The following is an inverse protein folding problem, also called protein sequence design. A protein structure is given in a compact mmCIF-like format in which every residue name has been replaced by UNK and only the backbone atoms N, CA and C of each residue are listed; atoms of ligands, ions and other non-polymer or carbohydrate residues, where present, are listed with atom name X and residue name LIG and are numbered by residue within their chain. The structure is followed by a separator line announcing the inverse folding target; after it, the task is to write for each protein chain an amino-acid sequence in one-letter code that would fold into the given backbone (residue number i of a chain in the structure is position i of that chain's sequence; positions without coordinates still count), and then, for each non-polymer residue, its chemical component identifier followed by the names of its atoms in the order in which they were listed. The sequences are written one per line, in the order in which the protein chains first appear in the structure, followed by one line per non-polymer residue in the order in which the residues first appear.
data_IF_965104819453
#
_entry.id   IF_965104819453
#
_cell.length_a   1.000
_cell.length_b   1.000
_cell.length_c   1.000
_cell.angle_alpha   90.00
_cell.angle_beta   90.00
_cell.angle_gamma   90.00
#
_symmetry.space_group_name_H-M   'P 1'
#
loop_
_entity.id
_entity.type
_entity.pdbx_description
1 polymer ?
#
# COMPACT_ATOMS: atom_id res chain seq x y z
N UNK A 1 66.50 -30.89 20.57
CA UNK A 1 65.35 -31.51 20.39
C UNK A 1 64.20 -30.82 21.14
N UNK A 2 64.40 -29.65 22.29
CA UNK A 2 63.77 -28.51 22.87
C UNK A 2 63.09 -27.96 22.10
N UNK A 3 63.35 -27.48 21.09
CA UNK A 3 62.88 -25.93 20.08
C UNK A 3 61.86 -26.75 19.08
N UNK A 4 61.76 -27.73 18.77
CA UNK A 4 61.14 -28.47 17.81
C UNK A 4 59.74 -28.66 18.47
N UNK A 5 59.31 -28.49 19.75
CA UNK A 5 57.95 -28.79 20.22
C UNK A 5 57.27 -27.84 20.74
N UNK A 6 57.77 -26.56 20.57
CA UNK A 6 57.20 -25.87 21.44
C UNK A 6 56.63 -25.00 19.85
N UNK A 7 57.15 -24.99 18.99
CA UNK A 7 56.75 -24.74 17.76
C UNK A 7 55.56 -24.98 17.09
N UNK A 8 55.51 -26.83 17.56
CA UNK A 8 54.41 -27.69 16.64
C UNK A 8 53.06 -26.92 17.46
N UNK A 9 52.83 -27.09 19.24
CA UNK A 9 51.75 -26.73 20.04
C UNK A 9 51.38 -25.14 19.61
N UNK A 10 51.85 -24.54 19.73
CA UNK A 10 51.44 -22.83 18.74
C UNK A 10 50.89 -22.65 17.75
N UNK A 11 51.11 -23.62 16.60
CA UNK A 11 50.47 -23.99 15.36
C UNK A 11 49.41 -24.51 15.46
N UNK A 12 48.96 -25.91 16.15
CA UNK A 12 47.82 -26.54 16.55
C UNK A 12 46.95 -25.70 16.99
N UNK A 13 47.66 -25.00 18.14
CA UNK A 13 46.21 -24.01 18.93
C UNK A 13 45.77 -22.96 18.12
N UNK A 14 46.57 -22.16 16.70
CA UNK A 14 45.95 -21.36 16.12
C UNK A 14 45.42 -21.64 14.76
N UNK A 15 45.47 -22.99 14.33
CA UNK A 15 44.58 -23.84 13.39
C UNK A 15 43.18 -24.20 13.96
N UNK A 16 43.08 -24.50 15.23
CA UNK A 16 42.27 -24.84 16.13
C UNK A 16 41.23 -24.00 16.26
N UNK A 17 41.58 -22.61 16.64
CA UNK A 17 41.22 -21.22 17.04
C UNK A 17 40.58 -21.26 15.26
N UNK A 18 41.40 -20.73 14.36
CA UNK A 18 40.87 -20.40 13.15
C UNK A 18 39.96 -21.30 12.71
N UNK A 19 39.70 -22.49 12.80
CA UNK A 19 38.93 -23.51 12.52
C UNK A 19 37.70 -23.67 13.51
N UNK A 20 37.66 -23.17 14.78
CA UNK A 20 36.40 -23.02 15.70
C UNK A 20 35.94 -21.57 14.94
N UNK A 21 36.56 -20.56 14.76
CA UNK A 21 36.11 -19.28 14.58
C UNK A 21 35.51 -19.61 12.95
N UNK A 22 35.89 -19.66 11.82
CA UNK A 22 35.25 -20.13 10.57
C UNK A 22 34.57 -20.91 10.98
N UNK A 23 34.47 -22.10 11.81
CA UNK A 23 33.17 -23.31 12.09
C UNK A 23 32.30 -22.54 13.01
N UNK A 24 32.23 -22.01 13.40
CA UNK A 24 31.20 -21.00 14.26
C UNK A 24 30.59 -20.06 13.42
N UNK A 25 31.60 -19.19 12.53
CA UNK A 25 31.10 -18.48 11.63
C UNK A 25 30.02 -19.01 10.20
N UNK A 26 30.37 -20.05 10.45
CA UNK A 26 29.36 -20.78 9.36
C UNK A 26 28.18 -21.77 9.69
N UNK A 27 28.15 -21.66 11.25
CA UNK A 27 26.71 -22.05 11.99
C UNK A 27 26.52 -21.24 12.77
N UNK A 28 26.35 -19.72 12.39
CA UNK A 28 25.09 -18.88 12.49
C UNK A 28 24.07 -19.36 11.58
N UNK A 29 23.14 -20.08 12.29
CA UNK A 29 21.73 -20.13 11.81
C UNK A 29 21.84 -19.28 10.80
N UNK A 30 21.62 -19.94 9.59
CA UNK A 30 20.83 -18.86 8.14
C UNK A 30 19.89 -19.18 8.34
N UNK A 31 18.92 -18.52 9.20
CA UNK A 31 17.75 -18.00 9.38
C UNK A 31 17.27 -17.02 8.13
N UNK A 32 17.09 -17.22 6.52
CA UNK A 32 16.81 -17.33 5.63
C UNK A 32 16.13 -16.07 5.55
N UNK A 33 16.14 -14.79 5.24
CA UNK A 33 15.10 -13.57 5.44
C UNK A 33 14.00 -14.27 4.79
N UNK A 34 12.89 -14.54 5.03
CA UNK A 34 11.38 -14.76 4.93
C UNK A 34 11.40 -13.87 3.74
N UNK A 35 10.85 -14.71 2.77
CA UNK A 35 10.31 -14.19 1.35
C UNK A 35 9.37 -12.93 1.73
N UNK A 36 9.59 -11.69 0.73
CA UNK A 36 8.18 -10.96 1.12
C UNK A 36 6.98 -11.90 0.80
N UNK A 37 6.72 -12.52 -0.05
CA UNK A 37 5.57 -13.60 -0.05
C UNK A 37 5.20 -14.54 0.89
N UNK A 38 5.97 -14.52 1.77
CA UNK A 38 5.84 -15.66 2.81
C UNK A 38 5.33 -14.86 4.30
N UNK A 39 5.81 -13.10 4.26
CA UNK A 39 5.54 -12.37 5.16
C UNK A 39 4.26 -11.80 4.88
N UNK A 40 3.89 -11.89 3.52
CA UNK A 40 2.82 -11.35 3.06
C UNK A 40 1.77 -11.92 3.58
N UNK A 41 2.02 -13.23 3.37
CA UNK A 41 0.71 -14.21 3.75
C UNK A 41 0.66 -14.43 5.30
N UNK A 42 1.69 -14.30 6.24
CA UNK A 42 1.31 -14.64 7.65
C UNK A 42 0.90 -12.79 7.92
N UNK A 43 0.92 -11.53 6.83
CA UNK A 43 0.39 -10.57 7.37
C UNK A 43 -1.17 -10.30 6.77
N UNK A 44 -1.36 -11.05 6.20
CA UNK A 44 -2.58 -11.08 5.75
C UNK A 44 -3.84 -12.11 6.49
N UNK A 45 -2.89 -13.33 7.24
CA UNK A 45 -3.98 -13.86 8.12
C UNK A 45 -3.82 -13.40 9.59
N UNK A 46 -5.29 -12.59 9.82
CA UNK A 46 -5.22 -11.70 10.70
C UNK A 46 -6.65 -11.78 10.83
N UNK A 47 -7.23 -11.30 12.09
CA UNK A 47 -8.74 -11.28 12.71
C UNK A 47 -9.30 -9.45 11.56
N UNK A 48 -8.28 -9.04 11.26
CA UNK A 48 -8.68 -7.82 10.78
C UNK A 48 -9.38 -8.42 9.14
N UNK A 49 -8.50 -8.71 8.65
CA UNK A 49 -8.98 -9.67 7.39
C UNK A 49 -9.82 -10.82 7.12
N UNK A 50 -10.13 -11.50 8.48
CA UNK A 50 -10.98 -12.90 8.92
C UNK A 50 -12.64 -11.47 9.07
N UNK A 51 -12.29 -10.79 9.41
CA UNK A 51 -13.51 -9.69 9.79
C UNK A 51 -13.69 -8.89 8.40
N UNK A 52 -13.08 -8.81 7.61
CA UNK A 52 -13.66 -8.08 6.39
C UNK A 52 -14.21 -8.95 5.08
N UNK A 53 -13.03 -10.51 5.44
CA UNK A 53 -14.01 -11.29 4.37
C UNK A 53 -15.35 -11.58 5.00
N UNK A 54 -15.43 -11.72 6.25
CA UNK A 54 -16.78 -11.94 6.93
C UNK A 54 -18.05 -11.18 6.21
N UNK A 55 -17.63 -9.92 6.51
CA UNK A 55 -18.21 -8.58 5.70
C UNK A 55 -18.97 -8.97 4.26
N UNK A 56 -17.36 -9.56 3.15
CA UNK A 56 -18.20 -9.86 2.01
C UNK A 56 -19.31 -11.01 1.92
N UNK A 57 -18.61 -11.72 3.44
CA UNK A 57 -20.22 -13.18 3.33
C UNK A 57 -21.38 -12.72 3.79
N UNK A 58 -21.26 -11.85 4.52
CA UNK A 58 -22.44 -11.44 5.13
C UNK A 58 -23.45 -10.58 3.86
N UNK A 59 -22.94 -9.74 3.29
CA UNK A 59 -23.50 -9.50 1.63
C UNK A 59 -24.21 -10.42 1.19
N UNK A 60 -23.08 -11.51 0.71
CA UNK A 60 -23.64 -12.60 -0.29
C UNK A 60 -24.61 -13.20 0.58
N UNK A 61 -24.00 -13.72 1.43
CA UNK A 61 -24.85 -15.47 1.95
C UNK A 61 -25.81 -14.68 3.26
N UNK A 62 -26.68 -13.92 3.24
CA UNK A 62 -27.65 -13.14 4.03
C UNK A 62 -28.84 -13.98 4.35
N UNK A 63 -28.97 -14.35 3.21
CA UNK A 63 -30.55 -15.53 2.86
C UNK A 63 -30.03 -16.67 3.76
N UNK A 64 -28.69 -17.20 3.24
CA UNK A 64 -28.76 -18.49 3.95
C UNK A 64 -28.14 -18.38 5.36
N UNK A 65 -27.77 -17.79 6.13
CA UNK A 65 -27.46 -17.96 7.65
C UNK A 65 -28.53 -16.71 8.27
N UNK A 66 -28.64 -16.69 9.43
CA UNK A 66 -29.76 -15.67 10.41
C UNK A 66 -28.34 -14.70 10.63
N UNK A 67 -27.00 -15.36 11.60
CA UNK A 67 -25.67 -14.09 11.45
C UNK A 67 -25.37 -13.39 10.76
N UNK A 68 -25.51 -14.03 9.34
CA UNK A 68 -25.04 -13.29 7.74
C UNK A 68 -25.85 -12.56 7.84
N UNK A 69 -27.24 -12.59 7.89
CA UNK A 69 -28.45 -11.41 7.86
C UNK A 69 -28.28 -9.96 8.87
N UNK A 70 -28.04 -10.52 10.08
CA UNK A 70 -28.03 -9.89 10.84
C UNK A 70 -26.47 -8.65 10.73
N UNK A 71 -25.61 -9.34 10.27
CA UNK A 71 -24.41 -8.43 10.46
C UNK A 71 -24.19 -7.28 8.93
N UNK A 72 -25.39 -8.64 7.93
CA UNK A 72 -25.42 -7.63 6.70
C UNK A 72 -26.57 -5.99 6.83
N UNK A 73 -27.11 -6.75 8.02
CA UNK A 73 -28.77 -5.37 7.97
C UNK A 73 -27.81 -4.33 8.74
N UNK A 74 -26.76 -4.19 10.30
CA UNK A 74 -25.83 -3.38 10.63
C UNK A 74 -24.89 -2.72 9.57
N UNK A 75 -24.33 -3.72 8.71
CA UNK A 75 -23.90 -3.10 7.67
C UNK A 75 -23.68 -2.17 6.60
N UNK A 76 -25.31 -2.18 6.51
CA UNK A 76 -26.15 -1.63 5.20
C UNK A 76 -26.64 -0.20 6.04
N UNK A 77 -27.23 -0.34 7.72
CA UNK A 77 -27.12 0.73 8.78
C UNK A 77 -26.04 1.73 8.51
N UNK A 78 -24.77 0.93 8.85
CA UNK A 78 -23.13 1.45 9.05
C UNK A 78 -22.71 2.41 8.08
N UNK A 79 -23.24 1.62 6.65
CA UNK A 79 -22.95 2.39 5.25
C UNK A 79 -23.41 3.27 5.06
N UNK A 80 -24.93 3.62 4.75
CA UNK A 80 -25.60 4.32 4.83
C UNK A 80 -25.66 5.74 5.90
N UNK A 81 -25.61 5.42 7.01
CA UNK A 81 -24.49 6.32 7.83
C UNK A 81 -23.66 7.59 7.64
N UNK A 82 -22.67 6.24 7.16
CA UNK A 82 -21.43 6.85 6.23
C UNK A 82 -21.13 7.55 5.16
N UNK A 83 -22.70 7.28 4.16
CA UNK A 83 -22.40 8.19 3.31
C UNK A 83 -23.37 9.27 3.24
N UNK A 84 -24.29 9.65 4.28
CA UNK A 84 -25.05 10.96 4.35
C UNK A 84 -23.84 11.80 5.18
N UNK A 85 -23.20 11.50 5.56
CA UNK A 85 -22.01 12.33 6.16
C UNK A 85 -22.11 12.49 7.55
N UNK A 86 -22.79 11.31 7.66
CA UNK A 86 -23.57 11.69 9.55
C UNK A 86 -22.84 10.99 10.20
N UNK A 87 -21.52 10.85 9.81
CA UNK A 87 -20.62 9.47 10.22
C UNK A 87 -19.76 10.55 11.63
N UNK A 88 -19.64 9.75 12.57
CA UNK A 88 -18.57 10.58 13.18
C UNK A 88 -18.03 9.66 14.63
N UNK A 89 -16.90 9.39 14.52
CA UNK A 89 -16.25 8.56 15.61
C UNK A 89 -16.21 8.58 16.68
N UNK A 90 -16.82 10.18 16.85
CA UNK A 90 -16.89 10.95 18.47
C UNK A 90 -18.05 10.56 19.23
N UNK A 91 -19.17 10.29 18.22
CA UNK A 91 -20.26 10.47 18.83
C UNK A 91 -21.15 8.98 18.99
N UNK A 92 -21.53 9.14 20.27
CA UNK A 92 -21.86 7.63 21.03
C UNK A 92 -22.43 7.03 19.85
N UNK A 93 -23.90 7.05 19.47
CA UNK A 93 -24.70 6.69 18.63
C UNK A 93 -23.65 5.85 17.42
N UNK A 94 -22.82 6.76 16.89
CA UNK A 94 -22.12 6.14 15.52
C UNK A 94 -20.96 5.18 16.08
N UNK A 95 -20.51 5.58 16.89
CA UNK A 95 -19.67 4.15 18.12
C UNK A 95 -20.60 2.74 18.01
N UNK A 96 -21.77 2.87 18.82
CA UNK A 96 -22.24 1.98 18.81
C UNK A 96 -23.02 1.14 17.77
N UNK A 97 -23.42 1.57 16.79
CA UNK A 97 -23.70 1.44 15.46
C UNK A 97 -22.34 0.18 14.90
N UNK A 98 -20.78 1.10 15.26
CA UNK A 98 -20.06 0.04 14.93
C UNK A 98 -19.48 -1.20 15.86
N UNK A 99 -19.99 -1.06 17.19
CA UNK A 99 -19.47 -1.78 17.84
C UNK A 99 -20.77 -3.03 17.43
N UNK A 100 -21.76 -2.91 17.28
CA UNK A 100 -22.55 -3.92 16.96
C UNK A 100 -22.81 -4.78 15.87
N UNK A 101 -22.16 -3.58 14.81
CA UNK A 101 -21.40 -4.67 13.44
C UNK A 101 -20.61 -5.55 13.76
N UNK A 102 -19.20 -5.04 14.73
CA UNK A 102 -18.28 -5.62 15.19
C UNK A 102 -18.66 -7.42 15.52
N UNK A 103 -19.30 -6.85 16.40
CA UNK A 103 -19.96 -8.21 17.14
C UNK A 103 -20.42 -9.23 15.80
N UNK A 104 -21.33 -8.56 15.11
CA UNK A 104 -22.02 -9.07 14.51
C UNK A 104 -21.41 -9.88 13.49
N UNK A 105 -20.05 -9.52 12.92
CA UNK A 105 -19.41 -9.60 11.93
C UNK A 105 -18.34 -10.77 12.90
N UNK A 106 -18.04 -10.63 14.06
CA UNK A 106 -17.32 -11.45 15.12
C UNK A 106 -17.75 -13.54 14.92
N UNK A 107 -19.01 -13.18 14.95
CA UNK A 107 -19.80 -14.46 15.01
C UNK A 107 -19.55 -15.20 13.90
N UNK A 108 -19.12 -14.64 12.36
CA UNK A 108 -18.56 -15.02 11.31
C UNK A 108 -17.45 -15.19 10.80
N UNK A 109 -16.28 -14.62 11.96
CA UNK A 109 -14.92 -14.26 11.44
C UNK A 109 -14.48 -16.23 10.91
N UNK A 110 -15.31 -17.18 11.52
CA UNK A 110 -14.23 -18.37 11.53
C UNK A 110 -14.66 -18.79 9.88
N UNK A 111 -16.22 -18.54 9.53
CA UNK A 111 -15.97 -18.67 8.12
C UNK A 111 -15.31 -17.23 7.26
N UNK A 112 -15.03 -16.26 7.46
CA UNK A 112 -13.86 -15.15 6.78
C UNK A 112 -12.30 -16.09 7.25
N UNK A 113 -11.86 -16.17 7.96
CA UNK A 113 -10.81 -17.49 7.97
C UNK A 113 -10.82 -18.35 7.18
N UNK A 114 -11.67 -19.37 7.07
CA UNK A 114 -12.02 -20.63 5.74
C UNK A 114 -12.16 -19.93 4.88
N UNK A 115 -12.43 -18.93 4.22
CA UNK A 115 -12.62 -17.99 3.03
C UNK A 115 -11.16 -17.71 2.77
N UNK A 116 -10.40 -16.97 3.49
CA UNK A 116 -8.77 -16.86 3.11
C UNK A 116 -8.12 -18.69 3.01
N UNK A 117 -8.08 -19.11 4.49
CA UNK A 117 -7.45 -20.46 3.93
C UNK A 117 -7.46 -21.58 2.89
N UNK A 118 -8.98 -21.51 1.97
CA UNK A 118 -8.99 -21.56 1.35
C UNK A 118 -8.90 -21.15 -0.12
N UNK A 119 -8.20 -19.72 -0.14
CA UNK A 119 -7.74 -19.34 -1.27
C UNK A 119 -9.09 -19.18 -2.65
N UNK A 120 -10.38 -19.86 -2.37
CA UNK A 120 -11.81 -19.29 -2.80
C UNK A 120 -12.06 -18.09 -2.27
N UNK A 121 -12.41 -17.14 -3.49
CA UNK A 121 -12.90 -16.26 -3.21
C UNK A 121 -14.52 -15.78 -3.74
N UNK A 122 -15.30 -15.53 -2.89
CA UNK A 122 -16.57 -15.51 -3.14
C UNK A 122 -16.99 -14.64 -4.65
N UNK A 123 -18.51 -14.91 -5.31
CA UNK A 123 -18.86 -14.03 -6.31
C UNK A 123 -18.60 -12.55 -6.00
N UNK A 124 -18.78 -11.51 -6.74
CA UNK A 124 -18.72 -10.36 -6.65
C UNK A 124 -19.74 -9.48 -5.52
N UNK A 125 -19.52 -8.82 -4.58
CA UNK A 125 -20.36 -7.90 -3.25
C UNK A 125 -21.01 -6.91 -3.95
N UNK A 126 -20.60 -6.10 -5.45
CA UNK A 126 -20.83 -4.91 -5.55
C UNK A 126 -22.38 -4.87 -6.37
N UNK A 127 -22.62 -6.21 -7.12
CA UNK A 127 -24.01 -6.47 -7.35
C UNK A 127 -24.79 -6.62 -6.44
N UNK A 128 -24.77 -7.06 -5.23
CA UNK A 128 -25.22 -7.73 -4.04
C UNK A 128 -25.52 -5.91 -3.50
N UNK A 129 -24.75 -5.13 -3.58
CA UNK A 129 -24.84 -3.51 -2.96
C UNK A 129 -25.67 -2.89 -3.58
N UNK A 130 -25.99 -2.96 -4.70
CA UNK A 130 -26.91 -2.27 -5.81
C UNK A 130 -28.05 -2.48 -5.89
N UNK A 131 -29.12 -1.46 -5.77
CA UNK A 131 -30.48 -1.37 -6.04
C UNK A 131 -30.63 -1.72 -7.57
N UNK A 132 -32.00 -2.35 -8.06
CA UNK A 132 -32.18 -2.63 -9.25
C UNK A 132 -31.99 -1.72 -10.27
N UNK A 133 -32.31 -0.38 -9.71
CA UNK A 133 -32.19 0.35 -11.31
C UNK A 133 -30.74 1.11 -11.35
N UNK A 134 -30.10 0.83 -10.11
CA UNK A 134 -28.20 1.34 -10.26
C UNK A 134 -27.75 -0.32 -11.21
N UNK A 135 -27.90 -0.89 -10.66
CA UNK A 135 -27.56 -2.42 -11.29
C UNK A 135 -27.80 -2.05 -13.02
N UNK A 136 -29.28 -1.66 -13.69
CA UNK A 136 -29.30 -1.23 -14.99
C UNK A 136 -28.71 -0.20 -15.27
N UNK A 137 -27.95 0.93 -14.30
CA UNK A 137 -27.19 1.87 -14.98
C UNK A 137 -25.94 1.31 -15.25
N UNK A 138 -25.28 0.66 -14.48
CA UNK A 138 -24.14 0.32 -14.68
C UNK A 138 -23.52 0.25 -16.21
N UNK A 139 -22.21 0.50 -16.13
CA UNK A 139 -21.35 0.54 -17.69
C UNK A 139 -21.26 -0.71 -17.50
N UNK A 140 -20.75 -1.16 -19.18
CA UNK A 140 -20.86 -2.20 -19.80
C UNK A 140 -19.29 -3.13 -18.92
N UNK A 141 -18.40 -2.51 -18.71
CA UNK A 141 -17.31 -3.16 -17.67
C UNK A 141 -17.89 -4.03 -16.46
N UNK A 142 -18.89 -2.94 -16.06
CA UNK A 142 -18.93 -3.37 -14.57
C UNK A 142 -20.72 -4.37 -14.74
N UNK A 143 -21.17 -4.81 -15.68
CA UNK A 143 -21.95 -5.72 -15.18
C UNK A 143 -21.71 -6.75 -15.41
N UNK A 144 -20.92 -7.33 -16.16
CA UNK A 144 -19.67 -7.88 -16.16
C UNK A 144 -18.55 -8.39 -14.93
N UNK A 145 -18.52 -7.40 -14.27
CA UNK A 145 -17.38 -8.03 -13.20
C UNK A 145 -16.96 -8.89 -12.55
N UNK A 146 -16.08 -9.06 -12.94
CA UNK A 146 -15.54 -10.94 -12.23
C UNK A 146 -14.98 -9.89 -10.59
N UNK A 147 -14.08 -11.22 -9.95
CA UNK A 147 -13.59 -11.19 -8.70
C UNK A 147 -12.35 -10.44 -9.01
N UNK A 148 -11.44 -10.78 -10.05
CA UNK A 148 -10.00 -9.75 -9.78
C UNK A 148 -10.70 -8.11 -10.61
N UNK A 149 -11.51 -8.17 -10.95
CA UNK A 149 -11.70 -6.54 -11.54
C UNK A 149 -12.54 -5.89 -9.78
N UNK A 150 -13.78 -6.68 -9.41
CA UNK A 150 -14.15 -5.98 -8.03
C UNK A 150 -12.89 -6.20 -6.54
N UNK A 151 -11.68 -6.90 -7.04
CA UNK A 151 -10.48 -7.06 -6.07
C UNK A 151 -9.93 -5.22 -5.97
N UNK A 152 -9.45 -5.06 -7.56
CA UNK A 152 -8.75 -3.93 -8.21
C UNK A 152 -9.87 -2.74 -7.49
N UNK A 153 -11.34 -3.01 -7.87
CA UNK A 153 -11.90 -1.65 -7.38
C UNK A 153 -12.01 -1.54 -5.88
N UNK A 154 -12.13 -2.43 -4.99
CA UNK A 154 -12.10 -2.24 -3.59
C UNK A 154 -10.82 -2.28 -3.12
N UNK A 155 -9.63 -2.33 -3.82
CA UNK A 155 -7.91 -1.71 -3.50
C UNK A 155 -8.65 -0.20 -3.77
N UNK A 156 -8.28 0.02 -4.98
CA UNK A 156 -8.47 1.55 -5.28
C UNK A 156 -9.47 2.10 -4.22
N UNK A 157 -10.62 1.79 -4.12
CA UNK A 157 -11.36 2.63 -2.89
C UNK A 157 -10.80 2.88 -1.93
N UNK A 158 -10.34 1.67 -0.71
CA UNK A 158 -9.75 1.98 0.28
C UNK A 158 -8.48 2.87 0.65
N UNK A 159 -7.75 2.46 -0.98
CA UNK A 159 -6.47 3.39 -1.43
C UNK A 159 -6.71 4.59 -0.96
N UNK A 160 -7.65 5.53 -1.64
CA UNK A 160 -8.32 6.55 -1.88
C UNK A 160 -8.73 6.64 -0.26
N UNK A 161 -9.67 6.35 -0.11
CA UNK A 161 -10.01 6.69 1.54
C UNK A 161 -9.37 6.54 2.49
N UNK A 162 -8.44 5.18 2.51
CA UNK A 162 -6.60 5.85 3.42
C UNK A 162 -5.57 6.86 3.49
N UNK A 163 -5.64 7.18 2.29
CA UNK A 163 -5.03 8.28 1.68
C UNK A 163 -5.41 9.89 1.16
N UNK A 164 -6.86 10.12 1.50
CA UNK A 164 -7.48 10.82 1.42
C UNK A 164 -7.18 12.22 2.39
N UNK A 165 -6.97 13.15 1.47
CA UNK A 165 -5.76 14.58 2.12
C UNK A 165 -6.58 15.23 3.39
N UNK A 166 -7.98 14.88 3.44
CA UNK A 166 -8.87 15.54 4.43
C UNK A 166 -10.09 14.70 5.06
N UNK A 167 -9.70 13.63 5.05
CA UNK A 167 -10.86 13.06 5.55
C UNK A 167 -9.95 11.80 5.92
N UNK A 168 -9.10 11.24 5.79
CA UNK A 168 -8.54 9.60 5.81
C UNK A 168 -9.13 8.66 6.65
N UNK A 169 -9.39 7.82 6.26
CA UNK A 169 -10.64 6.20 6.94
C UNK A 169 -9.22 5.78 7.34
N UNK A 170 -9.40 4.88 8.65
CA UNK A 170 -8.19 4.39 9.16
C UNK A 170 -8.62 2.47 8.99
N UNK A 171 -8.20 2.78 7.31
CA UNK A 171 -8.58 0.81 6.80
C UNK A 171 -7.19 0.31 7.46
N UNK A 172 -7.35 -0.74 7.84
CA UNK A 172 -6.09 -1.54 8.46
C UNK A 172 -5.37 -1.72 7.31
N UNK A 173 -3.61 -2.04 7.48
CA UNK A 173 -3.19 -2.53 6.30
C UNK A 173 -3.06 -3.83 6.04
N UNK A 174 -3.73 -4.76 6.76
CA UNK A 174 -3.98 -6.20 6.95
C UNK A 174 -4.76 -6.38 5.32
N UNK A 175 -5.69 -5.63 5.66
CA UNK A 175 -6.93 -5.67 4.69
C UNK A 175 -6.24 -5.56 3.08
N UNK A 176 -5.82 -3.78 2.95
CA UNK A 176 -5.05 -3.59 1.72
C UNK A 176 -3.92 -4.24 1.39
N UNK A 177 -3.21 -5.21 2.38
CA UNK A 177 -2.47 -6.56 1.62
C UNK A 177 -3.38 -7.40 1.09
N UNK A 178 -4.07 -7.90 1.80
CA UNK A 178 -4.96 -8.70 1.14
C UNK A 178 -5.48 -8.47 -0.17
N UNK A 179 -6.26 -7.69 -0.03
CA UNK A 179 -6.78 -6.63 -1.50
C UNK A 179 -5.38 -6.94 -2.59
N UNK A 180 -4.57 -6.49 -2.12
CA UNK A 180 -3.51 -6.08 -3.13
C UNK A 180 -2.80 -7.40 -3.60
N UNK A 181 -2.75 -8.68 -3.25
CA UNK A 181 -2.59 -10.14 -3.18
C UNK A 181 -3.83 -10.59 -3.95
N UNK A 182 -5.10 -10.36 -3.70
CA UNK A 182 -5.57 -10.98 -4.63
C UNK A 182 -6.15 -10.34 -5.99
N UNK A 183 -5.67 -8.98 -5.65
CA UNK A 183 -5.65 -8.48 -7.54
C UNK A 183 -4.44 -8.81 -8.01
N UNK A 184 -4.42 -9.39 -9.30
CA UNK A 184 -4.08 -9.31 -10.79
C UNK A 184 -3.92 -8.28 -11.25
N UNK A 185 -3.50 -7.47 -11.34
CA UNK A 185 -2.92 -6.13 -11.84
C UNK A 185 -2.75 -6.14 -13.84
N UNK A 186 -1.99 -7.43 -13.81
CA UNK A 186 -2.25 -7.33 -14.73
C UNK A 186 -2.67 -8.54 -16.08
N UNK A 187 -3.96 -8.92 -15.34
CA UNK A 187 -5.15 -9.14 -16.31
C UNK A 187 -6.37 -8.55 -15.57
N UNK A 188 -6.48 -7.23 -15.84
CA UNK A 188 -7.78 -6.57 -15.31
C UNK A 188 -8.73 -6.37 -16.64
N UNK A 189 -9.83 -6.15 -16.83
CA UNK A 189 -10.69 -6.91 -18.33
C UNK A 189 -10.80 -5.23 -18.28
N UNK A 190 -10.56 -3.99 -17.42
CA UNK A 190 -10.63 -2.69 -18.02
C UNK A 190 -9.20 -2.18 -18.23
N UNK A 191 -9.01 -2.15 -19.74
CA UNK A 191 -7.44 -1.90 -19.79
C UNK A 191 -7.05 -0.06 -19.88
N UNK A 192 -5.74 -0.52 -19.20
CA UNK A 192 -5.41 1.29 -18.45
C UNK A 192 -5.62 1.21 -17.40
N UNK A 193 -6.63 0.58 -16.53
CA UNK A 193 -6.07 0.79 -15.24
C UNK A 193 -5.49 -0.50 -14.24
N UNK A 194 -4.69 -0.97 -15.15
CA UNK A 194 -3.87 -2.03 -14.65
C UNK A 194 -2.44 -1.34 -13.97
N UNK A 195 -1.65 0.04 -14.78
CA UNK A 195 -0.89 0.70 -14.26
C UNK A 195 -1.04 1.29 -13.06
N UNK A 196 -2.15 1.54 -12.94
CA UNK A 196 -2.34 2.25 -11.63
C UNK A 196 -2.66 1.17 -10.39
N UNK A 197 -2.91 0.04 -11.02
CA UNK A 197 -3.42 -1.05 -10.10
C UNK A 197 -1.92 -1.87 -9.10
N UNK A 198 -1.11 -1.46 -10.33
CA UNK A 198 0.44 -1.85 -10.22
C UNK A 198 1.23 -0.62 -9.49
N UNK A 199 0.92 0.45 -9.34
CA UNK A 199 1.33 1.87 -8.47
C UNK A 199 0.59 1.67 -7.11
N UNK A 200 -0.46 1.69 -6.90
CA UNK A 200 -1.26 1.32 -5.94
C UNK A 200 -0.21 0.09 -4.69
N UNK A 201 -0.68 -1.21 -5.48
CA UNK A 201 0.25 -2.19 -5.18
C UNK A 201 1.52 -1.79 -4.50
N UNK A 202 2.57 -1.14 -5.30
CA UNK A 202 3.44 -0.83 -5.13
C UNK A 202 3.83 0.14 -3.44
N UNK A 203 2.84 1.20 -3.61
CA UNK A 203 2.47 1.91 -2.37
C UNK A 203 2.12 0.75 -1.09
N UNK A 204 1.61 -0.15 -1.53
CA UNK A 204 0.58 -0.50 0.00
C UNK A 204 2.10 -2.25 0.44
N UNK A 205 2.19 -2.13 -0.79
CA UNK A 205 3.74 -3.37 -0.26
C UNK A 205 4.84 -2.57 0.38
N UNK A 206 5.02 -1.03 -0.20
CA UNK A 206 6.33 -0.62 0.21
C UNK A 206 6.25 -0.09 1.69
N UNK A 207 4.90 0.68 1.88
CA UNK A 207 4.58 1.04 3.27
C UNK A 207 4.99 -0.27 4.38
N UNK A 208 4.72 -1.57 4.28
CA UNK A 208 4.48 -2.64 4.87
C UNK A 208 5.84 -3.14 4.60
N UNK A 209 6.97 -2.77 4.03
CA UNK A 209 8.18 -3.22 4.12
C UNK A 209 8.56 -4.83 3.48
N UNK A 210 7.48 -5.04 2.14
CA UNK A 210 7.65 -6.16 1.43
C UNK A 210 8.40 -5.15 0.15
N UNK A 211 9.50 -5.08 -0.01
CA UNK A 211 9.88 -4.18 -1.16
C UNK A 211 10.51 -5.09 -2.12
N UNK A 212 10.63 -6.15 -2.21
CA UNK A 212 10.84 -6.65 -3.57
C UNK A 212 9.35 -6.88 -3.82
N UNK A 213 8.57 -7.25 -3.23
CA UNK A 213 7.08 -7.17 -4.09
C UNK A 213 6.66 -5.80 -4.79
N UNK A 214 7.08 -4.76 -3.58
CA UNK A 214 6.89 -3.19 -4.19
C UNK A 214 7.53 -3.30 -5.24
N UNK A 215 8.80 -3.42 -5.27
CA UNK A 215 9.63 -3.34 -6.32
C UNK A 215 9.73 -4.01 -7.97
N UNK A 216 8.68 -5.30 -7.77
CA UNK A 216 8.08 -5.65 -8.83
C UNK A 216 6.91 -5.21 -9.51
N UNK A 217 6.10 -5.10 -7.99
CA UNK A 217 4.84 -4.14 -8.80
C UNK A 217 5.30 -2.74 -9.54
N UNK A 218 6.24 -1.98 -9.04
CA UNK A 218 6.69 -0.76 -9.25
C UNK A 218 7.32 -0.85 -11.16
N UNK A 219 8.36 -1.97 -11.37
CA UNK A 219 8.70 -2.34 -12.65
C UNK A 219 7.22 -2.77 -13.41
N UNK A 220 6.23 -3.09 -12.93
CA UNK A 220 4.90 -3.34 -14.13
C UNK A 220 4.53 -2.10 -14.13
N UNK A 221 4.35 -1.16 -13.34
CA UNK A 221 3.69 -0.04 -13.48
C UNK A 221 4.48 0.70 -14.62
N UNK A 222 6.12 0.69 -14.66
CA UNK A 222 6.88 1.16 -15.64
C UNK A 222 7.23 0.37 -17.07
N UNK A 223 6.13 -0.66 -17.31
CA UNK A 223 6.56 -1.32 -18.36
C UNK A 223 5.58 -1.32 -19.93
N UNK A 224 4.98 -0.05 -19.55
CA UNK A 224 3.93 0.37 -20.81
C UNK A 224 4.26 1.73 -21.69
N UNK A 225 4.58 1.89 -22.85
CA UNK A 225 3.90 3.11 -23.38
C UNK A 225 2.41 3.06 -23.52
N UNK A 226 1.86 3.30 -22.13
CA UNK A 226 0.35 3.09 -21.82
C UNK A 226 0.09 4.38 -22.73
N UNK A 227 -0.91 3.71 -24.13
CA UNK A 227 -1.39 4.94 -24.91
C UNK A 227 -2.15 5.84 -23.87
N UNK A 228 -2.19 7.20 -24.30
CA UNK A 228 -3.39 8.41 -23.71
C UNK A 228 -4.65 7.76 -23.75
N UNK A 229 -4.90 6.94 -25.04
CA UNK A 229 -6.22 6.29 -25.14
C UNK A 229 -6.19 5.22 -23.75
N UNK A 230 -5.60 4.35 -23.43
CA UNK A 230 -5.96 4.06 -22.43
C UNK A 230 -6.87 4.27 -21.29
N UNK A 231 -6.41 5.24 -20.52
CA UNK A 231 -6.64 6.22 -19.46
C UNK A 231 -8.13 6.92 -19.88
N UNK A 232 -8.61 6.84 -21.22
CA UNK A 232 -9.73 7.55 -21.27
C UNK A 232 -10.79 6.53 -21.41
N UNK A 233 -10.53 5.27 -21.89
CA UNK A 233 -11.15 4.19 -22.25
C UNK A 233 -11.62 3.34 -20.85
N UNK A 234 -10.29 3.54 -19.75
CA UNK A 234 -10.58 3.05 -18.55
C UNK A 234 -11.97 4.12 -17.39
N UNK A 235 -11.30 5.64 -17.57
CA UNK A 235 -12.29 6.60 -17.26
C UNK A 235 -14.09 5.95 -18.07
N UNK A 236 -13.88 5.74 -19.17
CA UNK A 236 -15.08 5.69 -20.00
C UNK A 236 -15.90 4.41 -19.34
N UNK A 237 -14.81 3.08 -19.04
CA UNK A 237 -15.45 1.96 -18.71
C UNK A 237 -15.85 1.62 -17.30
N UNK A 238 -15.23 2.50 -16.41
CA UNK A 238 -15.60 2.77 -14.90
C UNK A 238 -16.72 3.45 -14.59
N UNK A 239 -17.01 4.61 -15.85
CA UNK A 239 -17.92 5.76 -14.74
C UNK A 239 -19.21 5.67 -15.94
N UNK A 240 -18.91 4.83 -17.12
CA UNK A 240 -20.39 5.07 -18.31
C UNK A 240 -20.00 6.30 -19.24
N UNK A 241 -19.29 7.25 -19.05
CA UNK A 241 -19.48 8.29 -19.05
C UNK A 241 -17.93 8.89 -20.25
N UNK A 242 -17.98 9.93 -21.52
CA UNK A 242 -16.47 10.19 -21.38
C UNK A 242 -16.13 11.68 -20.88
N UNK A 243 -14.75 11.20 -19.97
CA UNK A 243 -14.26 12.39 -19.29
C UNK A 243 -13.08 12.64 -20.31
N UNK A 244 -13.13 14.40 -20.46
CA UNK A 244 -12.50 14.89 -21.30
C UNK A 244 -11.17 14.61 -20.22
N UNK A 245 -10.14 13.78 -21.38
CA UNK A 245 -8.58 14.35 -20.91
C UNK A 245 -7.75 14.29 -21.99
N UNK A 246 -6.66 15.18 -22.24
CA UNK A 246 -5.82 15.44 -22.89
C UNK A 246 -4.89 14.67 -23.02
N UNK A 247 -3.99 14.30 -23.69
CA UNK A 247 -2.98 13.26 -24.01
C UNK A 247 -1.66 13.77 -23.38
N UNK A 248 -1.59 14.48 -22.69
CA UNK A 248 -0.36 15.36 -22.44
C UNK A 248 -1.11 15.16 -20.70
N UNK A 249 -2.24 15.15 -20.35
CA UNK A 249 -2.65 14.97 -19.19
C UNK A 249 -2.66 13.17 -18.28
N UNK A 250 -3.12 12.48 -19.51
CA UNK A 250 -2.90 11.27 -19.54
C UNK A 250 -1.41 10.96 -19.45
N UNK A 251 -0.48 11.26 -20.25
CA UNK A 251 0.55 10.76 -20.04
C UNK A 251 1.50 11.31 -18.75
N UNK A 252 1.39 12.31 -17.96
CA UNK A 252 1.40 13.07 -16.38
C UNK A 252 0.77 12.00 -15.73
N UNK A 253 -0.31 11.42 -16.15
CA UNK A 253 -0.78 10.41 -15.22
C UNK A 253 -0.14 9.29 -14.66
N UNK A 254 -0.19 8.95 -16.09
CA UNK A 254 0.92 7.67 -15.97
C UNK A 254 2.34 7.47 -15.54
N UNK A 255 2.74 8.71 -15.80
CA UNK A 255 4.29 9.19 -15.22
C UNK A 255 4.15 9.05 -13.69
N UNK A 256 2.94 9.95 -13.12
CA UNK A 256 3.13 10.55 -11.61
C UNK A 256 2.68 8.82 -11.07
N UNK A 257 1.70 7.90 -11.65
CA UNK A 257 2.02 6.28 -11.12
C UNK A 257 3.17 5.68 -11.12
N UNK A 258 3.81 5.72 -11.91
CA UNK A 258 5.15 5.67 -12.15
C UNK A 258 6.41 5.71 -11.26
N UNK A 259 6.50 7.02 -11.39
CA UNK A 259 7.07 7.57 -10.00
C UNK A 259 6.91 7.54 -8.26
N UNK A 260 5.19 7.17 -8.15
CA UNK A 260 4.89 6.94 -6.79
C UNK A 260 5.00 5.14 -6.76
N UNK A 261 5.24 4.77 -7.70
CA UNK A 261 5.64 3.31 -7.23
C UNK A 261 7.02 2.66 -7.14
N UNK A 262 8.28 3.70 -8.09
CA UNK A 262 8.92 3.75 -7.62
C UNK A 262 9.74 4.63 -6.55
N UNK A 263 8.95 5.49 -6.04
CA UNK A 263 9.58 6.06 -5.01
C UNK A 263 9.30 5.63 -3.86
N UNK A 264 8.36 4.53 -3.70
CA UNK A 264 8.10 3.72 -2.61
C UNK A 264 8.95 2.35 -2.79
N UNK A 265 9.15 1.92 -3.53
CA UNK A 265 10.14 1.08 -3.37
C UNK A 265 11.59 1.45 -2.81
N UNK A 266 12.38 2.62 -3.85
CA UNK A 266 12.95 3.25 -3.11
C UNK A 266 13.32 3.35 -1.19
N UNK A 267 11.86 4.25 -1.07
CA UNK A 267 12.14 4.39 0.26
C UNK A 267 11.70 3.34 1.18
N UNK A 268 11.62 2.17 0.81
CA UNK A 268 11.61 0.70 1.39
C UNK A 268 12.55 0.23 1.52
N UNK A 269 14.06 -0.12 0.20
CA UNK A 269 15.09 -0.38 0.20
C UNK A 269 15.59 0.39 1.32
N UNK A 270 15.04 1.93 1.34
CA UNK A 270 16.24 2.72 2.29
C UNK A 270 16.28 2.42 3.50
N UNK A 271 14.81 1.95 4.12
CA UNK A 271 14.26 1.65 5.42
C UNK A 271 15.43 -0.22 5.60
N UNK A 272 15.29 -0.64 4.72
CA UNK A 272 16.38 -2.16 4.61
C UNK A 272 17.43 -2.01 4.61
N UNK A 273 18.19 -0.60 4.23
CA UNK A 273 19.59 -0.28 4.12
C UNK A 273 20.27 -0.96 2.75
N UNK A 274 19.40 -1.35 1.95
CA UNK A 274 20.06 -1.89 1.15
C UNK A 274 19.73 -0.64 -0.03
N UNK A 275 20.90 -0.03 -0.14
CA UNK A 275 21.21 1.40 -0.59
C UNK A 275 21.30 1.25 -2.12
N UNK A 276 21.95 0.07 -2.86
CA UNK A 276 22.16 -0.05 -4.21
C UNK A 276 20.94 -0.24 -4.94
N UNK A 277 19.53 -0.87 -4.24
CA UNK A 277 18.52 -1.23 -5.12
C UNK A 277 18.11 0.42 -4.53
N UNK A 278 17.83 0.64 -3.40
CA UNK A 278 17.37 2.21 -3.30
C UNK A 278 17.34 3.16 -4.54
N UNK A 279 18.78 3.11 -4.59
CA UNK A 279 19.30 4.15 -5.50
C UNK A 279 18.88 3.95 -7.09
N UNK A 280 19.12 2.45 -7.34
CA UNK A 280 18.07 2.38 -8.59
C UNK A 280 16.82 2.53 -8.65
N UNK A 281 15.83 2.44 -7.36
CA UNK A 281 14.29 2.96 -7.92
C UNK A 281 14.72 4.43 -7.90
N UNK A 282 15.11 5.20 -7.06
CA UNK A 282 15.46 6.43 -6.35
C UNK A 282 15.20 6.93 -8.10
N UNK A 283 16.12 6.94 -8.63
CA UNK A 283 16.59 7.03 -10.19
C UNK A 283 15.13 7.77 -11.35
N UNK A 284 14.78 5.62 -11.33
CA UNK A 284 13.57 5.70 -12.10
C UNK A 284 12.46 6.53 -11.33
N UNK A 285 12.65 6.88 -10.03
CA UNK A 285 11.31 7.88 -9.61
C UNK A 285 11.12 9.42 -9.98
N UNK A 286 13.55 9.91 -9.98
CA UNK A 286 13.49 11.43 -10.20
C UNK A 286 12.80 11.64 -12.22
N UNK A 287 13.31 10.42 -12.82
CA UNK A 287 12.83 10.27 -14.15
C UNK A 287 11.24 10.65 -14.68
N UNK A 288 10.39 9.60 -13.90
CA UNK A 288 8.98 9.46 -14.41
C UNK A 288 8.66 10.85 -13.09
N UNK A 289 8.66 11.30 -12.38
CA UNK A 289 8.46 12.31 -11.49
C UNK A 289 8.24 13.99 -12.40
N UNK A 290 9.76 13.85 -13.07
CA UNK A 290 10.05 15.06 -14.16
C UNK A 290 8.94 14.66 -15.32
N UNK A 291 9.07 13.31 -15.58
CA UNK A 291 7.88 13.02 -16.79
C UNK A 291 6.28 13.99 -16.65
N UNK A 292 6.42 13.57 -15.19
CA UNK A 292 4.64 13.58 -14.54
C UNK A 292 4.68 15.09 -14.36
N UNK A 293 5.15 16.37 -15.32
CA UNK A 293 6.04 17.49 -15.07
C UNK A 293 5.64 18.15 -13.61
N UNK A 294 6.78 17.22 -12.71
CA UNK A 294 6.99 17.54 -11.32
C UNK A 294 8.62 19.05 -12.27
N UNK A 295 8.83 20.38 -11.75
CA UNK A 295 9.45 20.50 -11.83
C UNK A 295 10.99 20.19 -11.48
N UNK A 296 12.15 20.12 -12.47
CA UNK A 296 13.27 19.51 -12.08
C UNK A 296 13.78 19.79 -11.00
N UNK A 297 13.50 20.93 -10.10
CA UNK A 297 13.82 21.83 -9.22
C UNK A 297 13.53 20.72 -7.35
N UNK A 298 12.00 20.42 -7.96
CA UNK A 298 11.58 19.27 -6.49
C UNK A 298 12.33 18.04 -6.50
N UNK A 299 12.89 17.78 -7.48
CA UNK A 299 13.52 16.59 -7.45
C UNK A 299 15.33 16.68 -7.37
N UNK A 300 15.98 17.57 -7.51
CA UNK A 300 16.79 18.28 -7.36
C UNK A 300 18.17 17.55 -6.25
N UNK A 301 17.34 17.71 -4.94
CA UNK A 301 18.10 16.84 -3.97
C UNK A 301 18.25 15.49 -3.97
N UNK A 302 17.19 15.47 -4.33
CA UNK A 302 17.33 13.51 -4.89
C UNK A 302 18.66 13.02 -5.49
N UNK A 303 17.81 13.73 -6.60
CA UNK A 303 19.10 13.95 -7.53
C UNK A 303 20.84 14.16 -7.51
N UNK A 304 21.02 15.03 -7.18
CA UNK A 304 22.01 15.27 -5.79
C UNK A 304 22.79 13.88 -5.27
N UNK A 305 21.87 13.82 -4.40
CA UNK A 305 21.95 12.75 -3.38
C UNK A 305 22.36 11.66 -4.01
N UNK A 306 21.59 10.62 -5.25
CA UNK A 306 22.28 9.65 -5.93
C UNK A 306 23.01 10.08 -6.52
N UNK A 307 23.61 11.04 -7.30
CA UNK A 307 25.08 11.67 -7.60
C UNK A 307 26.48 11.53 -7.11
N UNK A 308 26.20 12.14 -5.44
CA UNK A 308 26.86 12.06 -4.35
C UNK A 308 27.24 10.52 -4.26
N UNK A 309 26.45 9.42 -4.03
CA UNK A 309 26.20 8.08 -3.67
C UNK A 309 26.99 7.47 -5.16
N UNK A 310 26.84 7.81 -6.25
CA UNK A 310 27.55 7.20 -7.61
C UNK A 310 29.07 7.61 -7.76
N UNK A 311 29.82 8.60 -6.44
CA UNK A 311 30.50 9.24 -7.09
C UNK A 311 30.45 10.38 -7.87
N UNK A 312 29.67 11.28 -8.16
CA UNK A 312 29.35 11.78 -9.59
C UNK A 312 29.41 13.53 -9.13
N UNK A 313 30.52 13.92 -8.55
CA UNK A 313 30.34 15.16 -7.80
C UNK A 313 29.99 16.19 -8.59
N UNK A 314 30.13 16.48 -10.03
CA UNK A 314 30.24 17.50 -10.58
C UNK A 314 28.31 17.18 -11.66
N UNK A 315 27.80 16.22 -11.24
CA UNK A 315 26.48 16.21 -11.62
C UNK A 315 25.56 16.30 -10.57
N UNK A 316 25.84 15.92 -9.34
CA UNK A 316 25.64 16.99 -7.66
C UNK A 316 25.17 17.74 -7.47
N UNK A 317 26.67 18.97 -7.80
CA UNK A 317 26.64 20.36 -8.02
C UNK A 317 25.92 21.06 -8.67
N UNK A 318 25.66 20.13 -10.24
CA UNK A 318 24.58 20.52 -11.23
C UNK A 318 22.81 21.12 -10.72
N UNK A 319 22.73 19.55 -10.38
CA UNK A 319 21.36 19.77 -9.85
C UNK A 319 21.07 20.75 -8.82
N UNK A 320 22.19 20.70 -7.50
CA UNK A 320 21.86 21.74 -6.52
C UNK A 320 21.65 22.95 -7.21
N UNK A 321 22.68 23.38 -7.98
CA UNK A 321 22.84 24.86 -8.59
C UNK A 321 21.48 25.38 -9.52
N UNK A 322 20.97 23.83 -9.69
CA UNK A 322 19.53 24.13 -10.91
C UNK A 322 18.06 24.62 -9.97
N UNK A 323 18.35 24.24 -8.90
CA UNK A 323 17.68 24.15 -7.68
C UNK A 323 17.93 25.53 -6.93
N UNK A 324 19.15 26.40 -7.08
CA UNK A 324 19.19 27.53 -6.19
C UNK A 324 18.71 28.78 -6.96
N UNK A 325 19.13 28.41 -8.56
CA UNK A 325 18.69 29.52 -9.25
C UNK A 325 17.30 29.37 -9.65
N UNK A 326 16.46 28.54 -9.36
CA UNK A 326 15.04 28.40 -9.13
C UNK A 326 14.43 29.69 -8.18
N UNK A 327 14.03 30.65 -9.00
CA UNK A 327 12.98 31.31 -7.90
C UNK A 327 11.94 30.56 -6.88
N UNK A 328 11.33 29.85 -7.74
CA UNK A 328 10.04 29.26 -7.17
C UNK A 328 10.46 27.99 -6.06
N UNK A 329 11.63 27.45 -6.10
CA UNK A 329 12.06 26.55 -4.93
C UNK A 329 11.51 27.22 -3.67
N UNK A 330 11.09 26.30 -2.52
CA UNK A 330 10.58 26.27 -1.46
C UNK A 330 12.02 26.79 -0.83
N UNK A 331 12.08 27.62 0.43
CA UNK A 331 13.06 27.88 1.45
C UNK A 331 13.93 25.94 2.48
N UNK A 332 12.85 25.29 2.38
CA UNK A 332 13.54 23.74 3.00
C UNK A 332 13.97 23.29 1.91
N UNK A 333 14.01 23.17 0.62
CA UNK A 333 14.35 23.00 -0.45
C UNK A 333 16.04 23.36 -0.50
N UNK A 334 16.03 24.88 -0.44
CA UNK A 334 16.96 25.23 -0.01
C UNK A 334 18.61 25.42 0.50
N UNK A 335 17.66 25.12 1.94
CA UNK A 335 18.57 25.03 3.10
C UNK A 335 18.79 23.72 3.26
N UNK A 336 18.08 22.55 2.52
CA UNK A 336 18.98 21.01 2.23
C UNK A 336 19.59 21.08 1.47
N UNK A 337 19.65 21.40 0.26
CA UNK A 337 20.71 21.86 -0.66
C UNK A 337 22.01 22.28 0.05
N UNK A 338 22.03 23.42 0.60
CA UNK A 338 23.33 24.21 0.89
C UNK A 338 24.01 22.87 1.84
N UNK A 339 23.01 22.17 2.85
CA UNK A 339 23.91 20.66 3.23
C UNK A 339 24.62 19.97 2.83
N UNK A 340 23.73 20.09 1.58
CA UNK A 340 24.43 18.57 1.07
C UNK A 340 25.57 19.53 0.25
N UNK A 341 25.93 20.61 -0.06
CA UNK A 341 26.86 21.37 -0.55
C UNK A 341 28.01 21.16 0.11
N UNK A 342 28.12 21.04 1.52
CA UNK A 342 28.73 21.33 2.57
C UNK A 342 29.90 20.05 2.27
N UNK A 343 29.33 19.04 2.10
CA UNK A 343 29.81 17.81 2.19
C UNK A 343 30.14 16.88 0.85
N UNK A 344 29.64 17.59 -0.34
CA UNK A 344 30.44 17.55 -1.67
C UNK A 344 32.26 17.48 -1.73
N UNK A 345 32.63 18.01 -0.64
CA UNK A 345 34.07 18.45 -0.07
C UNK A 345 34.46 17.89 0.32
N UNK A 346 33.68 16.26 1.40
CA UNK A 346 34.16 15.38 2.48
C UNK A 346 34.16 14.82 1.86
N UNK A 347 35.04 13.62 2.07
CA UNK A 347 35.22 11.95 1.53
C UNK A 347 34.62 11.15 2.28
N UNK A 348 33.64 11.04 2.80
CA UNK A 348 33.25 10.21 3.81
C UNK A 348 31.68 11.33 3.96
N UNK A 349 30.71 10.33 3.64
CA UNK A 349 29.33 10.31 4.19
C UNK A 349 28.37 10.72 3.16
N UNK A 350 27.82 10.14 2.21
CA UNK A 350 26.56 10.33 1.35
C UNK A 350 25.25 10.09 1.62
N UNK A 351 25.06 8.93 3.03
CA UNK A 351 24.35 7.80 3.15
C UNK A 351 22.71 8.11 3.68
N UNK A 352 23.18 9.80 5.05
CA UNK A 352 22.16 9.95 5.43
C UNK A 352 21.26 10.92 5.57
N UNK A 353 21.44 11.44 4.01
CA UNK A 353 20.74 12.55 4.11
C UNK A 353 19.53 12.80 3.25
N UNK A 354 19.02 11.67 2.78
CA UNK A 354 17.28 11.51 1.81
C UNK A 354 16.95 11.17 3.37
N UNK A 355 16.11 11.91 3.97
CA UNK A 355 15.31 11.35 5.52
C UNK A 355 13.85 10.93 4.56
N UNK A 356 13.30 9.84 5.01
CA UNK A 356 12.18 9.17 5.12
C UNK A 356 11.21 10.43 4.59
N UNK A 357 11.41 11.31 5.46
CA UNK A 357 10.31 12.67 5.76
C UNK A 357 10.41 13.25 4.38
N UNK A 358 11.71 13.42 3.40
CA UNK A 358 11.46 14.24 2.32
C UNK A 358 11.21 13.57 1.28
N UNK A 359 11.43 12.04 0.94
CA UNK A 359 11.64 11.57 -0.20
C UNK A 359 9.70 11.09 -0.25
N UNK A 360 9.32 10.90 1.59
CA UNK A 360 7.77 10.64 1.66
C UNK A 360 7.04 12.06 1.20
N UNK A 361 7.81 13.03 1.55
CA UNK A 361 7.14 14.24 1.00
C UNK A 361 6.69 14.27 -0.36
N UNK A 362 7.99 14.49 -1.45
CA UNK A 362 7.56 14.40 -2.66
C UNK A 362 6.82 13.04 -3.49
N UNK A 363 6.64 12.08 -3.24
CA UNK A 363 5.94 10.90 -3.08
C UNK A 363 4.07 11.29 -3.05
N UNK A 364 4.25 11.65 -1.96
CA UNK A 364 2.93 12.87 -1.71
C UNK A 364 2.33 13.67 -2.77
N UNK A 365 3.55 14.52 -2.57
CA UNK A 365 3.33 15.92 -3.80
C UNK A 365 2.95 15.17 -4.41
N UNK A 366 3.81 14.09 -5.57
CA UNK A 366 3.25 13.65 -7.09
C UNK A 366 2.11 12.83 -6.78
N UNK A 367 1.78 11.94 -5.26
CA UNK A 367 0.11 11.63 -5.63
C UNK A 367 -0.98 12.61 -5.62
N UNK A 368 -0.48 13.72 -5.27
CA UNK A 368 -1.90 14.29 -4.85
C UNK A 368 -1.78 15.95 -6.01
N UNK A 369 -0.62 15.75 -6.72
CA UNK A 369 -1.20 16.51 -8.17
C UNK A 369 -2.07 15.80 -9.32
N UNK A 370 -2.03 14.38 -9.48
CA UNK A 370 -2.13 13.98 -10.43
C UNK A 370 -2.45 12.15 -10.42
N UNK A 371 -2.87 11.48 -9.30
CA UNK A 371 -2.98 10.48 -9.43
C UNK A 371 -4.73 9.98 -8.92
N UNK A 372 -5.48 11.16 -8.64
CA UNK A 372 -6.97 11.02 -8.23
C UNK A 372 -7.30 11.01 -9.07
N UNK A 373 -7.46 10.94 -10.46
CA UNK A 373 -8.45 11.12 -11.77
C UNK A 373 -9.39 9.88 -12.35
N UNK A 374 -8.29 8.57 -11.55
CA UNK A 374 -9.09 7.75 -11.53
C UNK A 374 -9.76 7.30 -10.37
N UNK A 375 -9.47 7.46 -9.23
CA UNK A 375 -10.30 7.79 -8.04
C UNK A 375 -11.15 8.33 -7.82
N UNK A 376 -11.31 9.74 -8.32
CA UNK A 376 -12.40 11.13 -8.18
C UNK A 376 -13.66 10.68 -9.26
N UNK A 377 -12.94 10.01 -10.52
CA UNK A 377 -14.10 9.81 -11.42
C UNK A 377 -14.99 8.45 -10.99
N UNK A 378 -13.89 7.59 -10.51
CA UNK A 378 -15.43 6.36 -10.24
C UNK A 378 -15.59 6.72 -8.83
N UNK A 379 -15.05 7.05 -7.62
CA UNK A 379 -16.03 7.56 -6.31
C UNK A 379 -17.33 8.60 -6.97
N UNK A 380 -17.22 9.01 -7.82
CA UNK A 380 -18.37 9.59 -8.06
C UNK A 380 -19.64 8.80 -8.62
N UNK A 381 -19.34 7.54 -9.22
CA UNK A 381 -20.55 6.58 -9.37
C UNK A 381 -21.31 6.21 -8.32
N UNK A 382 -21.90 5.85 -8.63
CA UNK A 382 -23.18 4.68 -8.18
C UNK A 382 -22.02 4.07 -7.51
N UNK A 383 -21.83 3.03 -8.30
CA UNK A 383 -21.18 1.87 -7.63
C UNK A 383 -19.48 1.84 -6.42
N UNK A 384 -18.65 3.04 -7.19
CA UNK A 384 -17.89 3.95 -6.51
C UNK A 384 -18.30 4.47 -4.89
N UNK A 385 -19.39 5.34 -5.09
CA UNK A 385 -20.31 5.58 -3.56
C UNK A 385 -20.49 3.83 -3.08
N UNK A 386 -21.32 3.28 -3.04
CA UNK A 386 -21.30 1.98 -2.62
C UNK A 386 -20.30 1.03 -1.77
N UNK A 387 -19.21 0.66 -2.94
CA UNK A 387 -18.19 0.43 -2.10
C UNK A 387 -17.15 1.42 -1.28
N UNK A 388 -17.53 2.65 -1.63
CA UNK A 388 -16.67 3.68 -0.89
C UNK A 388 -17.23 3.20 1.16
N UNK A 389 -19.01 3.75 0.77
CA UNK A 389 -19.67 3.29 1.87
C UNK A 389 -19.45 1.92 2.89
N UNK A 390 -19.55 1.14 1.90
CA UNK A 390 -18.95 -0.79 2.42
C UNK A 390 -17.57 -0.73 3.37
N UNK A 391 -16.22 0.13 2.60
CA UNK A 391 -15.60 0.21 2.63
C UNK A 391 -15.27 0.60 4.26
N UNK A 392 -15.47 2.03 4.02
CA UNK A 392 -16.28 2.56 5.12
C UNK A 392 -16.14 1.88 6.08
N UNK A 393 -17.40 1.63 6.60
CA UNK A 393 -18.58 0.88 7.32
C UNK A 393 -17.54 -0.24 7.98
N UNK A 394 -17.33 -0.99 6.85
CA UNK A 394 -16.06 -2.34 7.11
C UNK A 394 -15.13 -1.77 8.35
N UNK A 395 -14.72 -0.80 7.76
CA UNK A 395 -13.26 -0.86 8.24
C UNK A 395 -12.80 -0.56 9.87
N UNK A 396 -14.38 0.74 10.05
CA UNK A 396 -15.02 1.02 11.26
C UNK A 396 -14.92 0.21 11.93
N UNK A 397 -15.73 -1.00 12.08
CA UNK A 397 -16.15 -2.12 12.40
C UNK A 397 -14.84 -2.65 12.82
N UNK A 398 -14.39 -3.06 11.98
CA UNK A 398 -12.55 -3.34 12.17
C UNK A 398 -12.03 -2.72 13.53
N UNK A 399 -11.93 -1.52 13.41
CA UNK A 399 -11.13 -0.66 14.43
C UNK A 399 -11.74 -1.03 15.61
N UNK A 400 -13.45 -0.77 15.57
CA UNK A 400 -14.32 -1.41 16.66
C UNK A 400 -13.97 -2.36 17.36
N UNK A 401 -13.59 -3.57 16.68
CA UNK A 401 -13.34 -4.61 17.06
C UNK A 401 -12.09 -4.87 17.39
N UNK A 402 -11.05 -3.93 16.90
CA UNK A 402 -9.31 -4.13 17.61
C UNK A 402 -9.67 -3.32 19.09
N UNK A 403 -10.45 -2.27 19.44
CA UNK A 403 -10.47 -1.92 20.92
C UNK A 403 -11.54 -2.55 21.98
N UNK A 404 -12.84 -2.82 21.59
CA UNK A 404 -13.63 -3.25 22.20
C UNK A 404 -13.85 -4.46 22.16
N UNK A 405 -13.20 -5.33 21.13
CA UNK A 405 -13.34 -7.11 21.29
C UNK A 405 -12.06 -7.77 21.70
N UNK A 406 -12.20 -8.11 22.73
CA UNK A 406 -10.46 -8.65 23.34
C UNK A 406 -10.14 -9.65 22.39
N UNK A 407 -8.80 -9.52 22.84
CA UNK A 407 -7.85 -10.41 21.59
C UNK A 407 -8.13 -12.19 22.17
N UNK A 408 -7.69 -12.96 21.28
CA UNK A 408 -7.69 -14.41 22.59
C UNK A 408 -6.87 -14.67 23.44
N UNK A 409 -5.70 -13.58 23.58
CA UNK A 409 -4.56 -14.18 24.63
C UNK A 409 -5.40 -13.08 25.79
N UNK A 410 -6.54 -11.86 25.23
CA UNK A 410 -7.23 -11.23 26.64
C UNK A 410 -8.39 -12.04 27.08
N UNK A 411 -8.74 -12.93 26.44
CA UNK A 411 -9.86 -13.96 26.78
C UNK A 411 -9.40 -14.70 27.26
N UNK A 412 -8.21 -14.92 27.30
CA UNK A 412 -6.86 -16.27 27.54
C UNK A 412 -6.75 -15.73 29.23
N UNK A 413 -6.60 -14.45 29.80
CA UNK A 413 -5.81 -13.94 30.35
C UNK A 413 -6.85 -13.81 31.96
N UNK A 414 -8.39 -13.09 30.69
CA UNK A 414 -9.57 -12.65 31.80
C UNK A 414 -10.57 -13.32 32.22
N UNK A 415 -10.62 -14.37 31.29
CA UNK A 415 -11.45 -16.05 31.62
C UNK A 415 -12.80 -15.52 31.36
N UNK A 416 -14.07 -16.45 31.88
CA UNK A 416 -15.39 -16.35 31.26
C UNK A 416 -16.14 -15.26 32.15
N UNK A 417 -15.45 -14.80 32.56
CA UNK A 417 -16.25 -13.06 32.83
C UNK A 417 -16.70 -12.55 31.88
N UNK A 418 -15.73 -12.00 30.88
CA UNK A 418 -15.96 -11.30 29.43
C UNK A 418 -17.30 -12.01 28.33
N UNK A 419 -17.70 -13.37 28.42
CA UNK A 419 -18.52 -13.82 27.73
C UNK A 419 -19.72 -13.22 27.95
N UNK A 420 -20.22 -12.67 29.47
CA UNK A 420 -21.27 -12.62 30.53
C UNK A 420 -21.85 -11.14 29.29
N UNK A 421 -20.97 -10.15 29.25
CA UNK A 421 -20.69 -8.83 29.24
C UNK A 421 -21.17 -8.46 27.82
N UNK A 422 -21.11 -9.47 26.94
CA UNK A 422 -21.13 -9.67 24.76
C UNK A 422 -21.72 -10.29 24.98
N UNK A 423 -22.50 -11.63 25.36
CA UNK A 423 -23.28 -12.19 25.06
C UNK A 423 -24.11 -13.10 26.13
#
# INVERSE_FOLDING_TARGET
MILVSVMLERCFSFLFIVVLVLGFGASGCSCARKSDEEILKERIDTTSVHLYLAAKLAILKADQSPDAKVARDHLLEAAAAARDGRFDLSAAEDWKRLVDLAQALWKLREDGQRMLESGEDNEPILPALLGATEKEALPPALKELDKNLEHGLLLLTMFTLKFHPSSPVPIPEEVMLYESWMTDASNLKVVGIGHFMHAIKAVVYGQNELCDLSKKEAAKAGESDAAPAELKEALRALTGNEIATSDAESKEAFAAARAVAHGMAGLCYMKRKEKPKALDELEKFCEAAEEAGLPGHETAVVRAAIAIEKGDKEKAKKALDDLDANPDADPASKERAAELRKQLDDDGIGAEYLTKADLGTLVVATLAKRSSILADAFGSTAAGQKLKSFSGATSGAVEAAKKEIPSYEDVKKTGVQFWKRWF
#
